data_IF_498008446693
#
_entry.id   IF_498008446693
#
_cell.length_a   1.000
_cell.length_b   1.000
_cell.length_c   1.000
_cell.angle_alpha   90.00
_cell.angle_beta   90.00
_cell.angle_gamma   90.00
#
_symmetry.space_group_name_H-M   'P 1'
#
loop_
_entity.id
_entity.type
_entity.pdbx_description
1 polymer ?
#
# COMPACT_ATOMS: atom_id res chain seq x y z
N UNK A 1 32.36 -44.89 -53.32
CA UNK A 1 31.13 -44.62 -53.11
C UNK A 1 30.65 -44.35 -51.55
N UNK A 2 31.44 -45.24 -50.54
CA UNK A 2 31.23 -45.30 -49.41
C UNK A 2 31.27 -43.90 -48.54
N UNK A 3 32.57 -43.09 -49.18
CA UNK A 3 33.55 -42.21 -48.83
C UNK A 3 32.70 -40.58 -48.75
N UNK A 4 32.12 -40.80 -49.83
CA UNK A 4 30.79 -39.37 -50.39
C UNK A 4 29.87 -38.99 -49.91
N UNK A 5 29.11 -40.53 -49.19
CA UNK A 5 27.53 -40.24 -48.07
C UNK A 5 28.15 -39.72 -46.51
N UNK A 6 29.14 -39.78 -46.33
CA UNK A 6 29.56 -39.49 -44.84
C UNK A 6 30.00 -38.16 -44.62
N UNK A 7 30.34 -37.39 -45.74
CA UNK A 7 30.69 -36.03 -45.71
C UNK A 7 29.20 -35.25 -46.06
N UNK A 8 28.48 -35.88 -46.39
CA UNK A 8 26.92 -34.98 -46.82
C UNK A 8 26.11 -35.03 -45.41
N UNK A 9 26.33 -36.02 -45.01
CA UNK A 9 25.40 -36.54 -43.33
C UNK A 9 25.97 -35.25 -42.50
N UNK A 10 27.44 -35.36 -42.54
CA UNK A 10 27.90 -34.12 -41.35
C UNK A 10 27.74 -32.74 -41.59
N UNK A 11 27.29 -32.31 -42.67
CA UNK A 11 26.71 -30.77 -43.34
C UNK A 11 25.23 -30.63 -43.14
N UNK A 12 24.58 -31.59 -43.08
CA UNK A 12 23.21 -31.46 -42.51
C UNK A 12 22.73 -31.29 -41.31
N UNK A 13 23.72 -31.75 -40.50
CA UNK A 13 23.55 -31.87 -38.54
C UNK A 13 24.34 -30.57 -38.15
N UNK A 14 24.90 -29.76 -38.92
CA UNK A 14 25.25 -28.47 -38.23
C UNK A 14 24.62 -27.29 -38.75
N UNK A 15 23.37 -27.64 -39.28
CA UNK A 15 22.41 -25.86 -39.97
C UNK A 15 21.57 -26.05 -38.91
N UNK A 16 21.13 -26.76 -37.44
CA UNK A 16 19.65 -26.61 -37.05
C UNK A 16 19.99 -25.93 -35.63
N UNK A 17 21.24 -25.67 -35.04
CA UNK A 17 21.80 -25.26 -33.60
C UNK A 17 21.68 -23.58 -34.14
N UNK A 18 20.37 -22.86 -34.62
CA UNK A 18 20.60 -21.18 -34.80
C UNK A 18 20.20 -21.03 -33.07
N UNK A 19 20.96 -20.22 -32.06
CA UNK A 19 20.31 -19.99 -30.70
C UNK A 19 19.21 -19.69 -31.62
N UNK A 20 18.06 -20.56 -30.70
CA UNK A 20 16.52 -19.23 -30.29
C UNK A 20 17.17 -18.53 -29.62
N UNK A 21 17.77 -17.03 -29.98
CA UNK A 21 17.24 -15.74 -29.35
C UNK A 21 16.04 -15.61 -29.20
N UNK A 22 15.80 -16.07 -27.62
CA UNK A 22 14.37 -15.02 -27.05
C UNK A 22 14.75 -14.54 -27.33
N UNK A 23 14.22 -13.59 -27.87
CA UNK A 23 13.12 -11.60 -28.06
C UNK A 23 12.92 -11.58 -26.57
N UNK A 24 13.68 -11.02 -25.49
CA UNK A 24 12.77 -10.67 -24.50
C UNK A 24 11.73 -9.75 -24.94
N UNK A 25 10.88 -9.67 -25.61
CA UNK A 25 9.61 -8.77 -26.18
C UNK A 25 8.59 -8.55 -25.01
N UNK A 26 9.17 -8.82 -24.06
CA UNK A 26 8.42 -8.48 -22.43
C UNK A 26 8.83 -6.45 -21.86
N UNK A 27 9.76 -6.18 -22.81
CA UNK A 27 10.56 -5.23 -22.21
C UNK A 27 9.86 -3.81 -23.13
N UNK A 28 9.36 -4.13 -24.42
CA UNK A 28 9.00 -3.04 -25.66
C UNK A 28 7.63 -2.23 -25.36
N UNK A 29 7.11 -3.45 -24.58
CA UNK A 29 5.39 -3.10 -24.12
C UNK A 29 5.38 -2.94 -23.27
N UNK A 30 6.04 -2.76 -22.15
CA UNK A 30 6.23 -2.68 -20.58
C UNK A 30 6.38 -0.96 -20.98
N UNK A 31 7.61 -0.26 -21.42
CA UNK A 31 7.70 0.94 -21.72
C UNK A 31 6.93 2.02 -22.13
N UNK A 32 5.71 1.70 -23.09
CA UNK A 32 4.95 2.43 -23.41
C UNK A 32 3.72 3.00 -22.85
N UNK A 33 3.93 2.56 -21.42
CA UNK A 33 2.25 2.03 -20.44
C UNK A 33 1.83 3.77 -19.77
N UNK A 34 3.36 4.43 -19.54
CA UNK A 34 2.69 6.11 -19.49
C UNK A 34 4.35 6.93 -20.19
N UNK A 35 4.00 6.45 -21.42
CA UNK A 35 4.75 7.60 -22.02
C UNK A 35 5.04 9.14 -21.97
N UNK A 36 3.24 9.55 -22.06
CA UNK A 36 2.82 11.24 -21.30
C UNK A 36 3.27 11.25 -20.34
N UNK A 37 3.75 10.54 -19.22
CA UNK A 37 4.04 11.23 -17.53
C UNK A 37 5.13 11.31 -17.90
N UNK A 38 5.70 12.26 -16.92
CA UNK A 38 6.87 12.45 -16.44
C UNK A 38 7.26 11.50 -15.47
N UNK A 39 6.75 10.79 -14.91
CA UNK A 39 6.70 9.53 -13.63
C UNK A 39 6.05 8.70 -13.46
N UNK A 40 5.87 7.52 -13.28
CA UNK A 40 4.49 6.50 -12.62
C UNK A 40 5.46 5.54 -12.17
N UNK A 41 4.49 4.56 -11.73
CA UNK A 41 4.91 3.16 -10.68
C UNK A 41 3.09 2.69 -10.93
N UNK A 42 3.68 0.92 -11.57
CA UNK A 42 2.44 0.34 -10.68
C UNK A 42 3.19 -0.51 -9.62
N UNK A 43 2.41 -0.49 -8.43
CA UNK A 43 2.26 -1.98 -7.95
C UNK A 43 1.22 -3.02 -7.65
N UNK A 44 1.16 -4.28 -6.96
CA UNK A 44 0.25 -4.99 -6.39
C UNK A 44 0.25 -4.64 -4.96
N UNK A 45 -0.89 -4.09 -4.29
CA UNK A 45 -0.96 -4.00 -2.97
C UNK A 45 -0.50 -5.01 -1.97
N UNK A 46 -0.74 -5.87 -1.57
CA UNK A 46 -0.58 -7.12 -0.56
C UNK A 46 0.97 -6.93 -0.95
N UNK A 47 1.33 -7.61 -1.59
CA UNK A 47 2.94 -8.00 -2.04
C UNK A 47 4.08 -7.14 -1.88
N UNK A 48 3.52 -5.73 -2.41
CA UNK A 48 4.47 -4.84 -2.44
C UNK A 48 5.28 -4.89 -3.45
N UNK A 49 5.27 -5.80 -4.55
CA UNK A 49 5.70 -5.52 -6.12
C UNK A 49 5.08 -4.69 -7.13
N UNK A 50 6.46 -4.26 -7.37
CA UNK A 50 6.57 -3.08 -8.53
C UNK A 50 6.31 -4.09 -10.21
N UNK A 51 5.31 -3.04 -10.70
CA UNK A 51 4.94 -4.73 -12.26
C UNK A 51 5.14 -3.41 -13.07
N UNK A 52 5.57 -2.06 -12.50
CA UNK A 52 5.60 -1.30 -14.02
C UNK A 52 6.92 0.00 -12.96
N UNK A 53 7.72 0.39 -13.41
CA UNK A 53 8.11 1.71 -13.23
C UNK A 53 8.99 2.24 -13.98
N UNK A 54 8.61 3.64 -14.36
CA UNK A 54 9.07 5.28 -15.02
C UNK A 54 9.55 6.33 -14.21
N UNK A 55 10.87 6.50 -13.39
CA UNK A 55 11.11 7.82 -13.11
C UNK A 55 10.82 7.45 -11.39
N UNK A 56 9.90 6.50 -11.19
CA UNK A 56 9.42 6.79 -9.75
C UNK A 56 10.00 6.68 -8.54
N UNK A 57 11.21 7.56 -8.35
CA UNK A 57 12.12 8.37 -7.48
C UNK A 57 11.86 9.76 -7.50
N UNK A 58 11.99 10.13 -8.99
CA UNK A 58 12.06 11.39 -8.98
C UNK A 58 11.18 12.42 -8.03
N UNK A 59 11.69 13.66 -7.84
CA UNK A 59 11.35 14.01 -6.53
C UNK A 59 10.14 15.38 -7.66
N UNK A 60 9.08 15.42 -7.85
CA UNK A 60 8.05 16.23 -8.01
C UNK A 60 6.91 17.02 -7.27
N UNK A 61 6.47 17.74 -8.02
CA UNK A 61 5.32 18.68 -6.61
C UNK A 61 3.97 17.62 -7.25
N UNK A 62 3.55 17.36 -5.50
CA UNK A 62 2.51 16.06 -5.63
C UNK A 62 1.06 16.76 -5.56
N UNK A 63 0.94 18.21 -5.89
CA UNK A 63 -0.23 18.44 -5.29
C UNK A 63 -0.82 18.17 -4.60
N UNK A 64 -2.74 18.06 -4.77
CA UNK A 64 -3.19 17.60 -3.73
C UNK A 64 -3.35 15.88 -3.58
N UNK A 65 -2.58 15.24 -4.28
CA UNK A 65 -2.26 13.92 -3.93
C UNK A 65 -1.47 13.67 -2.72
N UNK A 66 -0.77 15.36 -2.24
CA UNK A 66 -0.61 15.00 -0.55
C UNK A 66 -1.45 14.83 0.39
N UNK A 67 -2.89 14.91 0.24
CA UNK A 67 -3.97 14.86 0.52
C UNK A 67 -4.34 13.29 1.64
N UNK A 68 -3.31 12.33 0.33
CA UNK A 68 -3.81 10.72 0.83
C UNK A 68 -2.62 10.66 2.68
N UNK A 69 -1.71 11.58 2.41
CA UNK A 69 -1.05 11.61 4.03
C UNK A 69 -2.05 12.23 4.91
N UNK A 70 -2.92 13.01 4.26
CA UNK A 70 -3.87 13.37 5.09
C UNK A 70 -5.20 12.54 5.71
N UNK A 71 -4.94 12.14 4.62
CA UNK A 71 -6.35 11.41 5.20
C UNK A 71 -5.61 10.02 5.63
N UNK A 72 -4.35 9.49 5.64
CA UNK A 72 -3.84 8.58 6.29
C UNK A 72 -3.79 8.73 7.74
N UNK A 73 -3.14 10.39 7.96
CA UNK A 73 -3.13 10.76 9.38
C UNK A 73 -4.52 10.51 9.87
N UNK A 74 -5.29 10.73 9.76
CA UNK A 74 -6.94 10.99 9.67
C UNK A 74 -7.37 9.60 10.38
N UNK A 75 -7.37 8.62 9.28
CA UNK A 75 -7.76 7.39 9.59
C UNK A 75 -6.78 6.55 10.73
N UNK A 76 -5.55 6.66 11.27
CA UNK A 76 -4.32 6.77 11.94
C UNK A 76 -5.25 6.99 13.64
N UNK A 77 -5.43 8.54 13.04
CA UNK A 77 -6.59 8.96 14.68
C UNK A 77 -7.64 8.62 14.63
N UNK A 78 -8.82 7.90 14.30
CA UNK A 78 -9.80 7.20 14.13
C UNK A 78 -9.54 5.93 14.63
N UNK A 79 -8.25 5.14 14.17
CA UNK A 79 -8.47 3.23 14.91
C UNK A 79 -7.46 3.29 15.67
N UNK A 80 -6.54 4.36 16.56
CA UNK A 80 -6.30 5.01 17.51
C UNK A 80 -7.66 4.97 18.34
N UNK A 81 -8.40 5.66 18.12
CA UNK A 81 -9.90 5.81 19.26
C UNK A 81 -9.71 7.25 19.83
N UNK A 82 -8.73 8.18 18.98
CA UNK A 82 -7.90 9.93 19.17
C UNK A 82 -9.16 10.56 19.25
N UNK A 83 -10.00 10.06 17.74
CA UNK A 83 -11.20 11.00 17.29
C UNK A 83 -12.62 9.73 16.66
N UNK A 84 -13.40 10.44 17.01
CA UNK A 84 -14.96 9.53 15.92
C UNK A 84 -14.82 10.10 15.13
N UNK A 85 -15.74 9.66 13.89
CA UNK A 85 -16.38 9.82 12.46
C UNK A 85 -17.47 11.50 13.37
N UNK A 86 -18.11 11.12 14.54
CA UNK A 86 -19.11 12.06 14.64
C UNK A 86 -18.82 13.13 15.58
N UNK A 87 -17.18 13.53 15.87
CA UNK A 87 -16.75 14.61 16.38
C UNK A 87 -16.67 15.83 15.46
N UNK A 88 -17.46 16.89 16.19
CA UNK A 88 -17.12 18.23 15.64
C UNK A 88 -15.81 18.86 15.72
N UNK A 89 -16.07 19.28 14.35
CA UNK A 89 -14.70 19.81 13.81
C UNK A 89 -14.70 21.13 13.41
N UNK A 90 -14.64 22.33 14.24
CA UNK A 90 -14.67 23.41 14.52
C UNK A 90 -13.80 24.24 13.25
N UNK A 91 -14.06 25.15 12.25
CA UNK A 91 -12.71 25.61 11.41
C UNK A 91 -12.70 26.93 12.26
N UNK A 92 -11.73 27.10 11.40
CA UNK A 92 -11.23 28.05 11.95
C UNK A 92 -11.31 29.45 10.93
N UNK A 93 -10.85 30.60 11.30
CA UNK A 93 -10.79 31.47 10.36
C UNK A 93 -9.48 31.28 9.17
N UNK A 94 -8.04 30.45 9.73
CA UNK A 94 -7.40 30.16 8.69
C UNK A 94 -7.63 29.01 7.90
N UNK A 95 -8.40 28.15 8.02
CA UNK A 95 -9.37 27.10 7.33
C UNK A 95 -9.89 27.67 6.33
N UNK A 96 -10.78 28.38 6.72
CA UNK A 96 -11.88 29.22 5.84
C UNK A 96 -10.90 30.17 4.98
N UNK A 97 -10.00 30.79 4.75
CA UNK A 97 -9.21 31.21 4.00
C UNK A 97 -8.51 30.78 3.14
N UNK A 98 -8.30 29.48 3.28
CA UNK A 98 -7.78 29.14 1.87
C UNK A 98 -8.05 29.24 0.72
N UNK A 99 -7.34 28.99 -0.27
CA UNK A 99 -7.88 28.97 -1.57
C UNK A 99 -7.71 27.79 -2.64
N UNK A 100 -8.05 27.91 -3.71
CA UNK A 100 -7.71 26.46 -4.10
C UNK A 100 -9.16 25.79 -4.31
N UNK A 101 -8.88 24.17 -3.86
CA UNK A 101 -10.61 23.36 -4.19
C UNK A 101 -10.60 23.52 -2.89
N UNK A 102 -12.23 23.94 -2.50
CA UNK A 102 -12.73 24.37 -0.84
C UNK A 102 -14.29 22.98 -1.25
N UNK A 103 -14.79 23.44 0.27
CA UNK A 103 -16.43 22.93 0.20
C UNK A 103 -17.14 24.43 0.90
N UNK A 104 -16.18 25.19 1.05
CA UNK A 104 -16.05 26.83 1.43
C UNK A 104 -16.70 26.62 2.81
N UNK A 105 -15.74 25.88 4.00
CA UNK A 105 -16.68 26.71 5.34
C UNK A 105 -16.47 27.71 5.72
N UNK A 106 -16.85 28.27 6.84
CA UNK A 106 -17.31 29.25 7.50
C UNK A 106 -16.23 29.19 8.55
N UNK A 107 -16.13 30.33 8.97
CA UNK A 107 -15.43 30.55 10.60
C UNK A 107 -16.35 30.22 11.29
N UNK A 108 -15.97 29.07 12.10
CA UNK A 108 -16.96 28.64 13.15
C UNK A 108 -18.07 28.13 13.03
N UNK A 109 -17.76 27.26 11.99
CA UNK A 109 -18.77 26.37 11.25
C UNK A 109 -18.37 24.89 11.65
N UNK A 110 -19.18 24.52 11.98
CA UNK A 110 -18.62 22.60 12.79
C UNK A 110 -19.48 22.05 11.85
N UNK A 111 -18.45 21.19 11.08
CA UNK A 111 -18.86 19.64 10.38
C UNK A 111 -18.56 18.38 11.35
N UNK A 112 -19.06 17.30 10.71
CA UNK A 112 -18.63 16.55 11.31
C UNK A 112 -17.10 15.53 10.83
N UNK A 113 -16.37 14.83 11.45
CA UNK A 113 -15.32 14.25 11.09
C UNK A 113 -15.50 13.74 9.51
N UNK A 114 -16.61 12.66 9.29
CA UNK A 114 -17.11 11.86 8.77
C UNK A 114 -17.28 13.04 7.15
N UNK A 115 -18.15 13.63 7.51
CA UNK A 115 -17.89 15.19 6.56
C UNK A 115 -17.11 16.11 5.96
N UNK A 116 -16.15 16.47 6.92
CA UNK A 116 -14.77 16.72 6.55
C UNK A 116 -14.07 15.81 5.78
N UNK A 117 -13.90 14.13 6.19
CA UNK A 117 -13.59 13.56 4.94
C UNK A 117 -13.81 13.33 3.84
N UNK A 118 -15.31 13.39 3.87
CA UNK A 118 -16.56 13.40 2.71
C UNK A 118 -15.50 14.40 1.65
N UNK A 119 -15.42 15.68 2.30
CA UNK A 119 -14.86 17.11 1.15
C UNK A 119 -13.31 16.87 0.78
N UNK A 120 -12.38 16.02 1.65
CA UNK A 120 -11.17 15.79 1.63
C UNK A 120 -11.11 15.04 0.25
N UNK A 121 -11.95 14.22 0.43
CA UNK A 121 -12.00 12.76 -0.77
C UNK A 121 -12.60 13.22 -1.55
N UNK A 122 -13.54 13.36 -1.96
CA UNK A 122 -14.24 13.73 -3.08
C UNK A 122 -14.09 14.88 -3.69
N UNK A 123 -13.78 16.21 -3.31
CA UNK A 123 -14.04 17.57 -3.42
C UNK A 123 -12.29 18.43 -3.82
N UNK A 124 -11.70 17.57 -2.89
CA UNK A 124 -10.15 18.00 -2.40
C UNK A 124 -9.86 19.40 -1.94
N UNK A 125 -11.24 19.70 -0.96
CA UNK A 125 -11.19 20.68 -0.06
C UNK A 125 -9.82 20.90 0.66
N UNK A 126 -9.29 22.08 0.29
CA UNK A 126 -8.24 22.60 1.39
C UNK A 126 -8.60 22.94 3.15
N UNK A 127 -9.42 23.90 2.81
CA UNK A 127 -10.25 24.31 3.80
C UNK A 127 -10.76 23.11 4.97
N UNK A 128 -11.36 22.30 4.38
CA UNK A 128 -11.26 20.96 5.69
C UNK A 128 -10.13 20.02 5.65
N UNK A 129 -9.34 20.20 4.92
CA UNK A 129 -7.53 19.39 4.97
C UNK A 129 -7.01 20.12 6.19
N UNK A 130 -7.15 21.30 6.35
CA UNK A 130 -6.39 22.34 7.19
C UNK A 130 -7.12 22.28 8.84
N UNK A 131 -9.10 22.34 8.48
CA UNK A 131 -9.40 22.16 9.50
C UNK A 131 -9.29 20.85 10.26
N UNK A 132 -9.01 19.70 9.55
CA UNK A 132 -9.09 18.83 9.95
C UNK A 132 -7.44 18.38 10.77
N UNK A 133 -6.41 18.90 9.97
CA UNK A 133 -4.95 19.21 11.04
C UNK A 133 -4.77 19.64 11.77
N UNK A 134 -5.24 21.24 11.79
CA UNK A 134 -5.46 21.43 13.20
C UNK A 134 -6.44 21.14 14.70
N UNK A 135 -7.65 20.41 14.16
CA UNK A 135 -8.44 19.85 15.10
C UNK A 135 -7.32 18.27 15.66
N UNK A 136 -6.55 17.50 15.11
CA UNK A 136 -6.13 16.34 15.19
C UNK A 136 -5.10 17.00 16.27
N UNK A 137 -4.27 18.23 15.54
CA UNK A 137 -2.39 18.08 16.13
C UNK A 137 -2.25 19.44 16.86
N UNK A 138 -3.28 20.40 17.20
CA UNK A 138 -3.44 21.74 17.86
C UNK A 138 -3.39 23.20 16.33
N UNK A 139 -2.36 22.60 15.70
CA UNK A 139 -2.02 23.52 14.67
C UNK A 139 -1.37 22.46 12.79
N UNK A 140 -1.61 23.50 11.92
CA UNK A 140 -1.34 23.21 11.07
C UNK A 140 0.18 22.49 10.72
N UNK A 141 1.14 23.75 11.65
CA UNK A 141 2.37 23.08 11.90
C UNK A 141 2.58 21.77 12.58
N UNK A 142 2.22 21.41 13.55
CA UNK A 142 2.60 20.34 14.16
C UNK A 142 1.38 19.00 13.42
N UNK A 143 0.79 19.35 12.45
CA UNK A 143 0.31 18.31 11.52
C UNK A 143 1.19 18.21 10.71
N UNK A 144 1.78 18.99 10.18
CA UNK A 144 3.28 18.78 9.03
C UNK A 144 4.06 17.85 9.61
N UNK A 145 4.45 18.37 11.15
CA UNK A 145 5.50 17.43 11.69
C UNK A 145 5.16 16.25 11.77
N UNK A 146 3.97 15.94 11.94
CA UNK A 146 3.37 14.27 12.04
C UNK A 146 3.52 13.78 10.49
N UNK A 147 3.18 14.73 9.26
CA UNK A 147 3.25 13.99 8.17
C UNK A 147 4.63 13.36 7.43
N UNK A 148 5.42 14.73 8.12
CA UNK A 148 7.12 14.06 8.03
C UNK A 148 7.29 13.03 8.59
N UNK A 149 7.06 13.27 10.03
CA UNK A 149 7.39 12.17 10.93
C UNK A 149 6.97 10.71 10.31
N UNK A 150 5.45 10.48 9.70
CA UNK A 150 4.82 9.37 8.93
C UNK A 150 5.57 9.16 8.13
N UNK A 151 6.28 9.74 7.19
CA UNK A 151 7.07 9.71 6.00
C UNK A 151 8.47 9.14 6.03
N UNK A 152 9.18 9.45 7.58
CA UNK A 152 9.67 8.73 7.84
C UNK A 152 9.64 7.06 8.10
N UNK A 153 8.73 7.04 9.02
CA UNK A 153 8.47 5.60 9.33
C UNK A 153 7.52 4.90 8.40
N UNK A 154 7.18 5.44 7.11
CA UNK A 154 6.98 4.72 6.26
C UNK A 154 8.11 4.17 5.43
N UNK A 155 9.15 4.95 5.61
CA UNK A 155 10.65 5.32 4.84
C UNK A 155 10.29 5.42 3.14
N UNK A 156 9.46 6.75 3.11
CA UNK A 156 9.27 7.59 1.79
C UNK A 156 10.95 8.63 1.77
N UNK A 157 11.68 7.91 0.63
CA UNK A 157 13.42 9.03 1.03
C UNK A 157 12.78 10.24 -0.26
N UNK A 158 11.72 9.96 -1.02
CA UNK A 158 11.91 11.26 -1.77
C UNK A 158 10.34 12.01 -1.66
N UNK A 159 9.93 12.38 0.05
CA UNK A 159 8.82 12.89 0.19
C UNK A 159 9.51 14.12 1.19
N UNK A 160 8.92 15.17 1.30
CA UNK A 160 8.46 16.17 2.44
C UNK A 160 7.89 17.17 1.99
N UNK A 161 7.05 17.12 3.38
CA UNK A 161 5.34 18.35 3.45
C UNK A 161 5.73 19.18 3.84
N UNK A 162 5.18 20.36 3.34
CA UNK A 162 4.89 22.09 3.68
C UNK A 162 3.44 21.86 4.54
N UNK A 163 2.48 21.39 3.93
CA UNK A 163 1.35 21.87 4.24
C UNK A 163 0.53 20.88 3.87
N UNK A 164 -0.75 20.38 4.62
CA UNK A 164 -1.59 19.46 4.14
C UNK A 164 -2.19 19.27 2.89
N UNK A 165 -2.52 20.42 1.67
CA UNK A 165 -3.34 20.40 1.01
C UNK A 165 -2.45 20.08 -0.30
N UNK A 166 -1.34 20.30 -0.34
CA UNK A 166 -0.41 19.96 -1.37
C UNK A 166 -0.50 21.31 -2.20
N UNK A 167 -0.82 22.56 -1.97
CA UNK A 167 -0.77 24.10 -2.08
C UNK A 167 0.96 24.17 -2.49
N UNK A 168 1.65 24.83 -3.87
CA UNK A 168 2.92 24.46 -4.13
C UNK A 168 3.49 25.64 -2.72
N UNK A 169 4.49 25.15 -2.61
CA UNK A 169 5.20 25.46 -1.59
C UNK A 169 6.95 25.09 -1.84
N UNK A 170 7.91 25.86 -1.37
CA UNK A 170 9.34 25.62 -1.72
C UNK A 170 9.50 24.20 -0.63
N UNK A 171 9.87 23.68 -1.38
CA UNK A 171 10.73 21.53 -0.46
C UNK A 171 9.46 21.15 -0.64
N UNK A 172 8.11 21.42 -0.44
CA UNK A 172 6.80 20.78 -0.98
C UNK A 172 7.44 19.46 -1.94
N UNK A 173 7.53 17.93 -1.97
CA UNK A 173 7.68 17.10 -2.91
C UNK A 173 7.34 15.81 -2.47
N UNK A 174 6.72 15.19 -3.18
CA UNK A 174 6.84 13.77 -3.63
C UNK A 174 7.71 12.54 -4.65
N UNK A 175 7.40 11.61 -4.73
CA UNK A 175 7.89 10.59 -5.75
C UNK A 175 6.39 9.59 -6.50
N UNK A 176 6.35 9.53 -7.02
CA UNK A 176 5.37 8.10 -8.16
C UNK A 176 5.61 7.19 -6.90
N UNK A 177 6.95 6.37 -6.47
CA UNK A 177 7.05 5.30 -5.79
C UNK A 177 6.29 5.61 -4.46
N UNK A 178 6.85 6.78 -3.54
CA UNK A 178 6.12 7.56 -2.02
C UNK A 178 5.01 6.91 -2.34
N UNK A 179 4.23 7.68 -3.67
CA UNK A 179 2.81 7.94 -3.10
C UNK A 179 1.96 6.93 -3.33
N UNK A 180 2.29 5.88 -4.39
CA UNK A 180 2.40 3.95 -3.97
C UNK A 180 2.62 3.64 -2.86
N UNK A 181 3.17 3.79 -2.12
CA UNK A 181 4.01 3.17 -0.56
C UNK A 181 2.38 3.53 0.23
N UNK A 182 2.17 5.77 0.25
CA UNK A 182 1.21 6.30 0.76
C UNK A 182 0.30 5.44 0.63
N UNK A 183 -0.43 5.14 -0.74
CA UNK A 183 -1.74 4.80 -0.93
C UNK A 183 -1.99 3.12 -0.29
N UNK A 184 -0.97 2.47 -0.54
CA UNK A 184 -1.08 0.99 -0.01
C UNK A 184 -1.08 1.20 1.47
N UNK A 185 -0.57 2.08 2.35
CA UNK A 185 -0.70 2.15 3.74
C UNK A 185 -1.94 2.80 4.59
N UNK A 186 -2.47 3.73 3.11
CA UNK A 186 -4.40 3.98 3.31
C UNK A 186 -4.84 3.09 3.19
N UNK A 187 -4.78 2.12 2.68
CA UNK A 187 -5.75 1.23 1.72
C UNK A 187 -5.66 -0.04 2.85
N UNK A 188 -4.71 -0.15 3.72
CA UNK A 188 -4.90 -1.31 4.97
C UNK A 188 -6.49 -0.48 5.82
N UNK A 189 -6.56 0.40 5.85
CA UNK A 189 -8.27 0.66 6.24
C UNK A 189 -9.14 0.52 5.30
N UNK A 190 -9.87 -0.18 5.13
CA UNK A 190 -10.70 -0.70 4.01
C UNK A 190 -11.82 0.65 3.72
N UNK A 191 -12.45 1.18 5.12
CA UNK A 191 -13.23 2.05 5.21
C UNK A 191 -12.94 2.83 4.67
N UNK A 192 -11.53 3.77 4.07
CA UNK A 192 -11.17 4.81 3.38
C UNK A 192 -11.92 4.51 1.55
N UNK A 193 -12.61 3.58 0.98
CA UNK A 193 -12.97 3.74 0.05
C UNK A 193 -14.08 4.08 -0.10
N UNK A 194 -15.33 4.08 1.12
CA UNK A 194 -16.10 4.71 1.34
C UNK A 194 -16.59 5.90 0.73
N UNK A 195 -15.21 6.50 0.92
CA UNK A 195 -14.90 8.21 0.33
C UNK A 195 -14.38 7.86 -0.82
N UNK A 196 -13.27 7.74 -0.98
CA UNK A 196 -12.28 7.46 -2.18
C UNK A 196 -12.79 7.16 -3.25
N UNK A 197 -13.79 6.22 -3.18
CA UNK A 197 -14.37 5.18 -3.88
C UNK A 197 -15.99 5.95 -4.41
N UNK A 198 -15.99 7.22 -4.00
CA UNK A 198 -17.36 7.85 -4.14
C UNK A 198 -17.54 8.88 -5.16
N UNK A 199 -18.17 9.09 -6.34
CA UNK A 199 -18.04 9.57 -7.28
C UNK A 199 -18.73 11.02 -6.76
N UNK A 200 -20.22 10.72 -6.45
CA UNK A 200 -20.47 12.48 -6.06
C UNK A 200 -21.42 12.02 -4.79
N UNK A 201 -21.50 12.95 -4.17
CA UNK A 201 -22.59 12.78 -2.72
C UNK A 201 -22.60 14.54 -2.33
N UNK A 202 -23.19 15.06 -1.32
CA UNK A 202 -23.58 16.17 -0.67
C UNK A 202 -23.06 16.34 0.89
N UNK A 203 -22.46 17.55 1.03
CA UNK A 203 -22.76 17.99 2.23
C UNK A 203 -23.92 19.19 2.36
N UNK A 204 -24.31 19.67 4.03
CA UNK A 204 -25.15 20.16 4.26
C UNK A 204 -26.67 20.24 3.88
N UNK A 205 -27.13 18.53 3.83
CA UNK A 205 -27.77 18.27 2.54
C UNK A 205 -29.82 18.91 2.61
N UNK A 206 -29.40 19.09 4.21
CA UNK A 206 -31.19 19.37 5.07
C UNK A 206 -30.96 20.74 5.12
N UNK A 207 -29.56 21.74 4.64
CA UNK A 207 -29.72 23.23 4.76
C UNK A 207 -29.69 23.67 3.35
N UNK A 208 -30.17 25.46 3.95
CA UNK A 208 -30.09 26.15 2.53
C UNK A 208 -28.58 26.49 1.65
N UNK A 209 -28.12 25.83 2.91
CA UNK A 209 -26.19 26.02 1.92
C UNK A 209 -25.89 24.29 1.41
N UNK A 210 -26.95 23.52 0.72
CA UNK A 210 -27.01 22.37 0.12
C UNK A 210 -25.42 22.52 -0.69
N UNK A 211 -24.20 21.82 -0.58
CA UNK A 211 -23.37 21.65 -1.70
C UNK A 211 -22.99 20.37 -1.97
N UNK A 212 -23.01 20.53 -3.68
CA UNK A 212 -22.87 18.72 -4.14
C UNK A 212 -21.26 18.52 -4.34
N UNK A 213 -20.47 17.69 -3.80
CA UNK A 213 -19.20 17.26 -4.22
C UNK A 213 -19.24 16.41 -5.25
N UNK A 214 -18.32 16.46 -6.57
CA UNK A 214 -18.09 15.51 -7.29
C UNK A 214 -16.64 15.50 -7.29
N UNK A 215 -16.26 14.03 -7.04
CA UNK A 215 -14.96 13.03 -7.71
C UNK A 215 -14.27 13.80 -8.67
N UNK A 216 -13.03 13.96 -8.06
CA UNK A 216 -11.98 14.50 -8.94
C UNK A 216 -11.53 13.13 -10.38
N UNK A 217 -11.49 12.23 -9.76
CA UNK A 217 -10.91 11.12 -10.05
C UNK A 217 -12.34 10.25 -11.06
N UNK A 218 -12.54 10.96 -12.46
CA UNK A 218 -13.17 10.18 -13.25
C UNK A 218 -13.59 9.08 -13.16
N UNK A 219 -12.29 8.16 -13.21
CA UNK A 219 -11.98 7.23 -13.30
C UNK A 219 -12.85 6.01 -12.49
N UNK A 220 -13.44 6.05 -11.44
CA UNK A 220 -14.34 5.74 -10.49
C UNK A 220 -15.69 5.59 -10.99
N UNK A 221 -15.84 6.06 -11.72
CA UNK A 221 -17.38 6.04 -12.67
C UNK A 221 -17.30 5.41 -14.00
N UNK A 222 -15.75 4.69 -14.93
CA UNK A 222 -15.98 4.54 -15.93
C UNK A 222 -14.53 3.46 -15.85
N UNK A 223 -14.23 3.18 -14.93
CA UNK A 223 -13.48 2.10 -14.94
C UNK A 223 -14.54 1.03 -13.54
N UNK A 224 -13.99 -0.30 -13.97
CA UNK A 224 -14.88 -1.33 -12.64
C UNK A 224 -13.29 -1.45 -11.79
N UNK A 225 -14.22 -1.09 -10.54
CA UNK A 225 -13.06 -1.54 -9.83
C UNK A 225 -12.65 -0.76 -9.04
N UNK A 226 -12.22 0.46 -9.60
CA UNK A 226 -11.45 1.98 -9.21
C UNK A 226 -12.39 2.54 -8.34
N UNK A 227 -11.69 2.61 -7.35
CA UNK A 227 -12.33 3.05 -5.62
C UNK A 227 -11.09 3.73 -4.71
N UNK A 228 -10.60 4.48 -5.79
CA UNK A 228 -9.66 5.71 -4.99
C UNK A 228 -8.02 5.66 -6.18
N UNK A 229 -7.56 6.83 -5.62
CA UNK A 229 -6.86 7.44 -4.24
C UNK A 229 -7.65 9.09 -4.54
N UNK A 230 -6.17 9.45 -5.40
CA UNK A 230 -6.49 10.89 -5.26
C UNK A 230 -5.70 11.31 -6.75
N UNK A 231 -6.36 11.95 -7.18
CA UNK A 231 -5.88 13.36 -8.62
C UNK A 231 -5.20 14.45 -7.56
N UNK A 232 -4.04 15.11 -8.43
CA UNK A 232 -3.95 16.17 -8.47
C UNK A 232 -3.14 17.53 -9.31
N UNK A 233 -3.51 18.65 -9.33
CA UNK A 233 -2.99 19.51 -10.05
C UNK A 233 -2.74 20.92 -9.21
N UNK A 234 -1.74 21.41 -10.17
CA UNK A 234 -0.88 22.73 -9.79
C UNK A 234 -0.27 23.19 -11.74
N UNK A 235 -0.16 24.47 -12.03
CA UNK A 235 0.63 24.70 -12.64
C UNK A 235 2.14 23.87 -13.15
N UNK A 236 3.12 23.74 -11.96
CA UNK A 236 3.69 22.96 -11.71
C UNK A 236 3.90 21.35 -12.00
N UNK A 237 2.90 21.03 -11.16
CA UNK A 237 2.87 19.21 -11.34
C UNK A 237 1.98 19.38 -12.16
N UNK A 238 1.14 19.40 -13.33
CA UNK A 238 0.45 19.37 -14.34
C UNK A 238 -0.47 17.98 -13.85
N UNK A 239 -0.86 16.76 -14.56
CA UNK A 239 -2.02 15.84 -14.18
C UNK A 239 -1.32 15.19 -13.42
N UNK A 240 -1.61 14.99 -12.20
CA UNK A 240 -1.63 13.66 -11.44
C UNK A 240 -2.30 12.83 -11.15
N UNK A 241 -2.21 11.65 -11.16
CA UNK A 241 -3.40 10.82 -9.82
C UNK A 241 -2.71 9.66 -9.31
N UNK A 242 -3.41 8.97 -7.93
CA UNK A 242 -2.69 7.86 -7.45
C UNK A 242 -4.38 7.30 -7.69
N UNK A 243 -4.39 6.13 -8.30
CA UNK A 243 -5.32 5.22 -8.71
C UNK A 243 -5.27 4.17 -7.36
N UNK A 244 -6.07 3.47 -7.04
CA UNK A 244 -6.31 2.11 -6.72
C UNK A 244 -7.69 1.54 -7.53
N UNK A 245 -7.32 -0.16 -8.20
CA UNK A 245 -8.63 -0.52 -8.71
C UNK A 245 -8.37 -2.47 -7.48
N UNK A 246 -9.16 -2.75 -7.37
CA UNK A 246 -9.60 -4.23 -7.02
C UNK A 246 -10.28 -5.27 -8.23
N UNK A 247 -9.39 -6.25 -8.49
CA UNK A 247 -10.58 -7.30 -9.14
C UNK A 247 -10.22 -8.28 -8.60
N UNK A 248 -11.34 -9.53 -7.98
CA UNK A 248 -11.20 -10.51 -7.40
C UNK A 248 -10.33 -10.08 -6.19
N UNK A 249 -9.12 -11.00 -5.95
CA UNK A 249 -8.38 -10.96 -4.96
C UNK A 249 -7.31 -9.96 -5.09
N UNK A 250 -6.98 -9.21 -6.71
CA UNK A 250 -5.56 -8.94 -6.86
C UNK A 250 -6.44 -6.94 -6.52
N UNK A 251 -5.48 -6.35 -5.70
CA UNK A 251 -5.44 -4.71 -5.68
C UNK A 251 -4.17 -4.06 -6.30
N UNK A 252 -4.56 -3.68 -7.53
CA UNK A 252 -3.40 -2.71 -7.95
C UNK A 252 -3.15 -0.73 -7.56
N UNK A 253 -1.87 -0.61 -7.21
CA UNK A 253 -2.26 0.85 -7.14
C UNK A 253 -1.35 1.72 -8.49
N UNK A 254 -1.95 2.30 -9.45
CA UNK A 254 -1.42 3.12 -10.36
C UNK A 254 -1.04 4.48 -9.87
N UNK A 255 0.54 5.30 -10.33
CA UNK A 255 0.22 6.21 -9.97
C UNK A 255 0.91 7.15 -11.06
N UNK A 256 0.72 7.84 -11.71
CA UNK A 256 0.99 8.84 -12.54
C UNK A 256 1.46 10.78 -11.99
N UNK A 257 2.80 11.10 -12.59
CA UNK A 257 2.86 12.33 -12.15
C UNK A 257 2.92 12.85 -13.71
N UNK A 258 2.71 14.08 -13.96
CA UNK A 258 3.13 15.36 -14.87
C UNK A 258 2.56 14.78 -16.13
N UNK A 259 1.22 14.39 -15.95
CA UNK A 259 0.47 14.52 -17.71
C UNK A 259 0.00 15.83 -18.29
N UNK A 260 -0.01 15.39 -19.65
CA UNK A 260 -0.12 17.10 -20.25
C UNK A 260 -1.78 17.24 -20.19
N UNK A 261 -2.05 16.17 -19.82
CA UNK A 261 -3.46 16.77 -20.01
C UNK A 261 -4.65 15.57 -19.14
N UNK A 262 -6.17 15.73 -18.70
CA UNK A 262 -6.48 14.71 -17.96
C UNK A 262 -7.00 13.61 -18.59
N UNK A 263 -7.06 13.52 -19.69
CA UNK A 263 -7.38 12.61 -20.75
C UNK A 263 -6.34 11.46 -20.26
N UNK A 264 -4.92 12.11 -21.13
CA UNK A 264 -3.56 11.60 -21.25
C UNK A 264 -3.21 10.93 -19.73
N UNK A 265 -3.60 11.68 -18.60
CA UNK A 265 -3.80 11.02 -17.11
C UNK A 265 -4.32 9.74 -17.03
N UNK A 266 -5.69 9.43 -17.19
CA UNK A 266 -6.76 8.32 -17.32
C UNK A 266 -6.02 7.58 -17.95
N UNK A 267 -5.58 7.73 -19.36
CA UNK A 267 -6.09 6.52 -20.16
C UNK A 267 -4.13 6.08 -19.84
N UNK A 268 -3.38 6.42 -19.44
CA UNK A 268 -2.20 5.82 -18.61
C UNK A 268 -2.55 4.90 -17.50
N UNK A 269 -3.38 5.89 -16.45
CA UNK A 269 -3.86 4.73 -15.55
C UNK A 269 -4.64 3.60 -15.68
N UNK A 270 -5.31 3.69 -16.86
CA UNK A 270 -6.33 2.80 -17.32
C UNK A 270 -5.60 1.71 -17.69
N UNK A 271 -4.28 2.00 -18.85
CA UNK A 271 -3.50 1.20 -19.27
C UNK A 271 -2.77 0.38 -18.05
N UNK A 272 -1.84 1.05 -17.16
CA UNK A 272 -0.97 0.33 -16.14
C UNK A 272 -2.45 -0.89 -15.46
N UNK A 273 -3.50 -0.71 -15.16
CA UNK A 273 -4.52 -1.44 -14.39
C UNK A 273 -4.68 -2.45 -15.32
N UNK A 274 -4.87 -2.25 -16.62
CA UNK A 274 -5.08 -3.41 -17.39
C UNK A 274 -3.96 -4.67 -17.89
N UNK A 275 -3.10 -3.65 -17.67
CA UNK A 275 -1.72 -4.53 -18.01
C UNK A 275 -1.67 -5.37 -16.66
N UNK A 276 -2.24 -5.04 -15.23
CA UNK A 276 -1.96 -5.55 -13.80
C UNK A 276 -2.67 -6.99 -13.86
N UNK A 277 -3.91 -6.53 -14.54
CA UNK A 277 -5.01 -7.70 -14.31
C UNK A 277 -5.51 -8.15 -15.40
N UNK A 278 -4.68 -8.19 -16.71
CA UNK A 278 -4.48 -9.34 -17.62
C UNK A 278 -3.45 -10.24 -17.45
N UNK A 279 -2.05 -9.80 -16.77
CA UNK A 279 -0.58 -10.59 -16.75
C UNK A 279 -0.88 -11.50 -15.14
N UNK A 280 -1.44 -10.40 -14.33
CA UNK A 280 -0.90 -10.96 -12.87
C UNK A 280 -2.32 -11.70 -12.36
N UNK A 281 -2.08 -12.64 -10.74
CA UNK A 281 -3.54 -12.60 -9.74
C UNK A 281 -3.22 -13.08 -8.21
N UNK A 282 -3.31 -12.05 -7.85
CA UNK A 282 -3.04 -12.51 -6.14
C UNK A 282 -3.58 -13.82 -5.66
N UNK A 283 -3.21 -14.63 -4.86
CA UNK A 283 -3.52 -15.80 -4.09
C UNK A 283 -3.41 -14.90 -2.80
N UNK A 284 -4.30 -15.04 -1.29
CA UNK A 284 -4.73 -14.73 -0.14
C UNK A 284 -3.85 -16.13 0.16
N UNK A 285 -2.90 -16.03 1.17
CA UNK A 285 -2.40 -17.23 1.42
C UNK A 285 -2.94 -17.30 3.20
N UNK A 286 -2.52 -16.78 3.76
CA UNK A 286 -2.83 -16.13 5.36
C UNK A 286 -3.08 -14.86 5.54
N UNK A 287 -4.34 -15.09 6.79
CA UNK A 287 -4.88 -13.76 7.31
C UNK A 287 -3.99 -12.61 8.54
N UNK A 288 -4.34 -12.09 9.14
CA UNK A 288 -3.67 -11.01 9.93
C UNK A 288 -3.78 -12.42 11.20
N UNK A 289 -2.99 -12.07 12.18
CA UNK A 289 -3.27 -12.81 13.36
C UNK A 289 -3.46 -14.83 13.40
N UNK A 290 -3.44 -15.26 12.09
CA UNK A 290 -3.14 -16.89 11.53
C UNK A 290 -2.16 -17.71 12.12
N UNK A 291 -2.51 -18.49 12.73
CA UNK A 291 -1.81 -19.24 13.42
C UNK A 291 -0.54 -19.99 12.26
N UNK A 292 1.07 -19.92 12.17
CA UNK A 292 1.64 -20.40 11.25
C UNK A 292 2.31 -21.68 11.59
N UNK A 293 2.56 -21.66 13.12
CA UNK A 293 3.78 -22.77 13.72
C UNK A 293 3.32 -23.01 15.20
N UNK A 294 3.76 -23.84 15.78
CA UNK A 294 4.57 -23.94 17.19
C UNK A 294 5.98 -23.56 17.74
N UNK A 295 6.76 -23.26 18.12
CA UNK A 295 7.71 -22.88 18.41
C UNK A 295 8.15 -23.24 19.86
N UNK A 296 9.36 -24.35 20.30
CA UNK A 296 9.63 -24.67 21.56
C UNK A 296 10.26 -23.34 22.17
N UNK A 297 9.93 -23.08 23.53
CA UNK A 297 10.70 -21.85 24.16
C UNK A 297 11.92 -22.20 25.68
N UNK A 298 12.93 -21.82 25.70
CA UNK A 298 13.48 -22.42 26.40
C UNK A 298 13.36 -21.59 27.86
N UNK A 299 12.99 -22.05 28.93
CA UNK A 299 12.42 -21.36 30.36
C UNK A 299 10.91 -20.65 30.33
N UNK A 300 10.18 -21.08 29.05
CA UNK A 300 8.94 -20.51 29.27
C UNK A 300 8.28 -21.58 30.47
N UNK A 301 7.14 -20.70 30.99
CA UNK A 301 6.04 -21.87 31.84
C UNK A 301 5.12 -22.90 30.95
N UNK A 302 5.41 -22.49 30.04
CA UNK A 302 4.39 -23.45 28.59
C UNK A 302 5.77 -24.00 27.72
N UNK A 303 5.97 -25.24 27.65
CA UNK A 303 6.99 -25.57 26.29
C UNK A 303 6.56 -24.88 24.92
N UNK A 304 5.88 -24.75 24.43
CA UNK A 304 5.51 -24.34 23.08
C UNK A 304 4.68 -22.64 23.26
N UNK A 305 5.01 -21.97 21.91
CA UNK A 305 4.25 -20.82 21.77
C UNK A 305 3.60 -21.23 20.48
N UNK A 306 2.85 -20.58 20.54
CA UNK A 306 2.25 -20.14 18.50
C UNK A 306 2.45 -18.89 17.83
N UNK A 307 3.14 -19.09 16.68
CA UNK A 307 3.76 -18.12 16.08
C UNK A 307 2.30 -17.90 15.11
N UNK A 308 2.24 -16.97 15.27
CA UNK A 308 1.05 -15.98 14.02
C UNK A 308 1.54 -14.81 13.27
N UNK A 309 0.81 -14.75 12.01
CA UNK A 309 1.21 -13.65 10.94
C UNK A 309 1.12 -12.36 11.63
N UNK A 310 1.95 -10.94 11.48
CA UNK A 310 1.29 -10.26 11.83
C UNK A 310 0.82 -9.28 10.71
N UNK A 311 0.88 -9.35 9.58
CA UNK A 311 0.32 -9.36 8.57
C UNK A 311 -0.16 -10.33 7.93
N UNK A 312 -1.22 -9.66 6.21
CA UNK A 312 -1.76 -10.70 5.66
C UNK A 312 -0.85 -10.89 4.69
N UNK A 313 -0.73 -11.99 4.25
CA UNK A 313 0.27 -12.90 3.30
C UNK A 313 -0.69 -13.03 2.05
N UNK A 314 -0.22 -12.62 1.02
CA UNK A 314 -0.40 -12.71 -0.26
C UNK A 314 0.57 -13.44 -1.24
N UNK A 315 0.33 -13.94 -2.54
CA UNK A 315 1.57 -14.19 -3.45
C UNK A 315 1.03 -14.04 -4.47
N UNK A 316 2.16 -13.24 -5.73
CA UNK A 316 1.83 -12.45 -6.63
C UNK A 316 2.03 -13.22 -7.70
N UNK A 317 1.53 -14.34 -8.70
CA UNK A 317 1.77 -14.91 -10.03
C UNK A 317 1.16 -14.21 -11.17
N UNK A 318 1.91 -14.47 -12.43
CA UNK A 318 1.28 -14.70 -13.53
C UNK A 318 0.17 -15.33 -13.50
N UNK A 319 -0.47 -14.82 -14.29
CA UNK A 319 -1.75 -16.15 -14.67
C UNK A 319 -1.47 -16.89 -15.67
N UNK A 320 -2.24 -18.30 -14.95
CA UNK A 320 -2.19 -19.16 -15.41
C UNK A 320 -0.81 -20.23 -15.00
N UNK A 321 0.08 -19.83 -14.01
CA UNK A 321 1.00 -20.33 -13.03
C UNK A 321 0.33 -21.14 -11.91
N UNK A 322 0.75 -22.53 -11.86
CA UNK A 322 -0.37 -22.92 -10.78
C UNK A 322 0.20 -23.20 -9.42
N UNK A 323 -0.29 -22.62 -8.41
CA UNK A 323 0.36 -22.49 -7.56
C UNK A 323 0.79 -24.09 -6.31
N UNK A 324 0.66 -25.29 -7.37
CA UNK A 324 1.51 -26.46 -6.46
C UNK A 324 2.81 -25.97 -6.31
N UNK A 325 3.03 -27.21 -5.37
CA UNK A 325 4.70 -26.84 -4.42
C UNK A 325 4.67 -25.73 -4.23
N UNK A 326 4.64 -24.78 -3.78
CA UNK A 326 4.85 -23.67 -3.06
C UNK A 326 4.70 -24.66 -1.49
N UNK A 327 5.76 -24.31 -0.99
CA UNK A 327 6.96 -25.31 0.01
C UNK A 327 6.53 -23.48 1.52
N UNK A 328 6.46 -24.29 2.64
CA UNK A 328 6.46 -23.44 3.61
C UNK A 328 7.79 -23.30 4.83
N UNK A 329 8.19 -22.49 4.77
CA UNK A 329 9.68 -22.60 5.43
C UNK A 329 9.67 -21.35 6.56
N UNK A 330 10.01 -21.77 7.96
CA UNK A 330 9.95 -20.93 9.06
C UNK A 330 11.42 -20.54 9.32
N UNK A 331 11.68 -19.42 9.51
CA UNK A 331 13.57 -19.25 9.46
C UNK A 331 13.43 -18.75 11.18
N UNK A 332 13.79 -19.47 12.54
CA UNK A 332 13.41 -18.83 13.77
C UNK A 332 14.90 -17.70 14.18
N UNK A 333 14.74 -17.22 15.01
CA UNK A 333 15.78 -16.01 15.75
C UNK A 333 16.14 -17.25 16.17
N UNK A 334 17.14 -17.21 16.59
CA UNK A 334 18.49 -17.66 17.63
C UNK A 334 18.32 -17.47 19.19
N UNK A 335 17.32 -18.50 19.64
CA UNK A 335 17.76 -18.77 21.15
C UNK A 335 16.17 -18.11 21.97
N UNK A 336 15.06 -18.25 21.10
CA UNK A 336 14.04 -18.19 21.27
C UNK A 336 13.68 -18.31 23.03
N UNK A 337 13.44 -17.66 23.76
CA UNK A 337 13.54 -17.75 24.98
C UNK A 337 12.69 -17.13 25.96
N UNK A 338 11.92 -17.80 27.27
CA UNK A 338 10.96 -16.43 27.85
C UNK A 338 11.93 -15.62 29.01
N UNK A 339 11.08 -14.14 28.91
CA UNK A 339 9.29 -13.91 29.06
C UNK A 339 9.63 -13.44 27.08
N UNK A 340 8.61 -14.20 26.69
CA UNK A 340 8.43 -13.03 25.66
C UNK A 340 6.46 -12.63 25.57
N UNK A 341 7.19 -11.26 24.27
CA UNK A 341 5.05 -10.59 24.82
C UNK A 341 4.76 -11.19 23.22
N UNK A 342 3.35 -10.91 23.38
CA UNK A 342 2.21 -11.07 22.45
C UNK A 342 2.91 -10.11 21.54
N UNK A 343 2.98 -10.21 20.58
CA UNK A 343 3.47 -9.60 18.89
C UNK A 343 4.93 -9.52 18.84
N UNK A 344 5.87 -9.85 20.07
CA UNK A 344 6.94 -10.41 19.83
C UNK A 344 7.47 -11.17 18.36
N UNK A 345 8.09 -10.69 17.08
CA UNK A 345 8.64 -11.02 16.48
C UNK A 345 9.65 -12.05 16.90
N UNK A 346 9.53 -13.67 16.47
CA UNK A 346 10.75 -14.39 16.65
C UNK A 346 10.82 -15.19 15.49
N UNK A 347 10.40 -14.82 14.39
CA UNK A 347 11.41 -15.63 13.62
C UNK A 347 10.44 -14.92 11.74
N UNK A 348 10.75 -15.81 10.69
CA UNK A 348 10.22 -15.07 9.29
C UNK A 348 9.74 -16.61 8.77
N UNK A 349 8.47 -16.44 8.22
CA UNK A 349 7.69 -17.18 7.11
C UNK A 349 8.63 -16.96 6.20
N UNK A 350 8.74 -17.96 5.20
CA UNK A 350 9.44 -18.02 3.76
C UNK A 350 8.46 -19.09 2.40
N UNK A 351 8.01 -18.29 2.21
CA UNK A 351 7.09 -18.94 1.07
C UNK A 351 7.94 -19.44 -0.35
N UNK A 352 8.03 -20.28 -0.74
CA UNK A 352 9.42 -20.87 -1.67
C UNK A 352 8.68 -21.57 -2.92
N UNK A 353 9.05 -21.32 -3.90
CA UNK A 353 8.03 -22.35 -5.07
C UNK A 353 9.67 -22.49 -6.16
N UNK A 354 10.44 -24.32 -6.74
CA UNK A 354 11.17 -24.26 -6.97
C UNK A 354 12.73 -23.54 -6.63
N UNK A 355 12.49 -23.46 -5.66
CA UNK A 355 13.66 -22.62 -4.98
C UNK A 355 13.80 -21.15 -4.91
N UNK A 356 13.10 -20.36 -5.41
CA UNK A 356 12.62 -19.00 -5.56
C UNK A 356 12.01 -18.98 -4.03
N UNK A 357 12.28 -17.48 -3.89
CA UNK A 357 11.72 -16.73 -2.77
C UNK A 357 10.28 -16.42 -3.11
N UNK A 358 9.16 -16.48 -2.84
CA UNK A 358 8.01 -16.12 -3.58
C UNK A 358 7.38 -14.71 -2.88
N UNK A 359 7.35 -15.12 -1.25
CA UNK A 359 7.05 -14.08 0.04
C UNK A 359 7.95 -14.46 1.13
N UNK A 360 8.00 -13.34 1.87
CA UNK A 360 8.22 -13.05 3.24
C UNK A 360 7.97 -12.29 3.95
N UNK A 361 7.38 -12.94 5.30
CA UNK A 361 6.69 -12.15 6.41
C UNK A 361 7.14 -12.56 8.07
N UNK A 362 7.14 -11.75 8.89
CA UNK A 362 7.47 -11.73 9.95
C UNK A 362 6.53 -12.47 10.74
N UNK A 363 7.18 -13.28 11.51
CA UNK A 363 6.21 -14.14 12.46
C UNK A 363 6.23 -14.07 13.85
N UNK A 364 5.34 -13.63 14.18
CA UNK A 364 4.97 -13.29 15.86
C UNK A 364 4.98 -13.94 16.97
N UNK A 365 4.91 -13.57 18.51
CA UNK A 365 4.14 -14.64 19.09
C UNK A 365 2.67 -13.92 19.42
N UNK A 366 1.77 -15.16 19.72
CA UNK A 366 0.45 -15.20 19.80
C UNK A 366 -0.17 -14.47 21.26
N UNK A 367 0.87 -15.09 21.87
CA UNK A 367 0.28 -14.58 23.32
C UNK A 367 1.09 -14.35 24.27
N UNK A 368 1.68 -13.81 25.18
CA UNK A 368 2.88 -13.84 26.20
C UNK A 368 3.61 -15.26 27.12
N UNK A 369 4.41 -15.40 27.03
CA UNK A 369 5.48 -16.37 27.50
C UNK A 369 6.29 -15.57 28.74
N UNK A 370 5.40 -15.64 30.00
CA UNK A 370 5.86 -15.68 31.43
C UNK A 370 7.20 -16.58 31.87
N UNK A 371 8.48 -16.59 32.06
CA UNK A 371 9.25 -17.41 33.08
C UNK A 371 8.51 -18.74 33.57
N UNK A 372 9.26 -19.85 33.25
CA UNK A 372 8.59 -20.97 34.57
C UNK A 372 8.92 -20.82 35.55
N UNK A 373 8.24 -20.94 36.57
CA UNK A 373 8.96 -20.99 37.85
C UNK A 373 9.29 -22.47 38.78
N UNK A 374 10.00 -22.19 39.63
CA UNK A 374 11.09 -23.51 40.18
C UNK A 374 10.39 -24.98 40.05
N UNK A 375 9.12 -24.72 40.68
CA UNK A 375 8.27 -26.09 40.93
C UNK A 375 7.71 -26.68 39.18
N UNK A 376 7.59 -25.83 38.11
CA UNK A 376 7.73 -25.67 36.87
C UNK A 376 8.54 -26.85 36.08
N UNK A 377 9.97 -26.00 36.31
CA UNK A 377 10.92 -27.18 36.45
C UNK A 377 11.28 -28.47 36.96
N UNK A 378 11.47 -28.67 38.34
CA UNK A 378 11.34 -29.40 38.77
C UNK A 378 10.42 -30.49 38.47
N UNK A 379 8.88 -30.23 38.05
CA UNK A 379 8.12 -31.76 37.77
C UNK A 379 8.29 -32.00 36.26
N UNK A 380 9.27 -30.86 35.21
CA UNK A 380 9.75 -31.00 33.93
C UNK A 380 10.90 -31.55 34.11
N UNK A 381 11.57 -32.10 34.68
CA UNK A 381 12.74 -32.83 35.42
C UNK A 381 12.56 -34.15 35.81
N UNK A 382 11.76 -34.52 36.55
CA UNK A 382 10.82 -35.45 37.11
C UNK A 382 10.32 -36.32 35.77
N UNK A 383 9.49 -35.28 35.33
CA UNK A 383 8.76 -36.01 33.95
C UNK A 383 9.84 -36.84 32.66
N UNK A 384 10.71 -36.18 32.86
CA UNK A 384 11.73 -36.50 31.82
C UNK A 384 12.36 -37.69 31.83
N UNK A 385 12.57 -38.06 32.99
CA UNK A 385 13.42 -38.67 34.28
C UNK A 385 12.27 -40.48 34.22
N UNK A 386 11.28 -40.41 33.51
CA UNK A 386 9.61 -40.94 34.04
C UNK A 386 9.74 -41.53 32.38
N UNK A 387 10.48 -41.19 31.86
CA UNK A 387 10.35 -41.32 29.88
C UNK A 387 11.65 -42.55 29.63
N UNK A 388 12.77 -42.71 30.61
CA UNK A 388 13.82 -43.81 30.18
C UNK A 388 13.56 -44.84 30.83
N UNK A 389 12.34 -45.51 30.22
CA UNK A 389 12.31 -46.45 30.83
C UNK A 389 11.66 -47.06 28.91
#
# INVERSE_FOLDING_TARGET
MKRLLSTLLIGIMLLTFAPSAFAKQDGKRTSELAHEAKSAVLIERDTGKVLYNKNSNERLAPASMTKIMTMLLIMEALDEGKIKMSDKVRTSEHAASMGGSQIFLEPGEEMTVEEMLKGIAIASGNDASVAMAEFISGSEEEFVRKMNKKAKELGLKNTSFKNPTGLTEEGHYSSAYDMAIMAKELLKYESITKFTGTYEDYLRENTDKKFWLVNTNRLIKFYPGVDGVKTGYTGEAKYCLTASAKKGNMRAIAVVFGASTPKDRNAQVTKMLDFAFSQYETHPLYKRNETVAKVKVKKGKRKFVELTTSEPISILTKKGEDMKNVKKEIKMNDNVTAPIQKGQELGTLVLKKDGEVLAESPVAAKEDMKKAGFITFLKRTMGDWTKFK
#
